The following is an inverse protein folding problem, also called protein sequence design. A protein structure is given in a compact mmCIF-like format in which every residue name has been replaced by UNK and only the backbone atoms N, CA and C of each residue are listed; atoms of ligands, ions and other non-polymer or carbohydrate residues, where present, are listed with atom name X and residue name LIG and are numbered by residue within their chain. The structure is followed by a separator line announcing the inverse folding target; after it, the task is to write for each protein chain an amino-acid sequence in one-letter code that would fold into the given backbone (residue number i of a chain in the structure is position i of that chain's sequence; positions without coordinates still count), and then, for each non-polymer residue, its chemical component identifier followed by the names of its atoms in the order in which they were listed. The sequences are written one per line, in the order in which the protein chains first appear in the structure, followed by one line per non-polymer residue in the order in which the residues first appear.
data_IF_693251207246
#
_entry.id   IF_693251207246
#
_cell.length_a   1.000
_cell.length_b   1.000
_cell.length_c   1.000
_cell.angle_alpha   90.00
_cell.angle_beta   90.00
_cell.angle_gamma   90.00
#
_symmetry.space_group_name_H-M   'P 1'
#
loop_
_entity.id
_entity.type
_entity.pdbx_description
1 polymer ?
#
# COMPACT_ATOMS: atom_id res chain seq x y z
N UNK A 1 -19.19 8.38 -30.46
CA UNK A 1 -19.09 7.05 -30.73
C UNK A 1 -17.52 7.11 -30.74
N UNK A 2 -16.75 5.86 -29.80
CA UNK A 2 -15.60 6.03 -29.89
C UNK A 2 -15.26 5.58 -31.12
N UNK A 3 -13.92 5.60 -31.82
CA UNK A 3 -13.26 5.00 -32.57
C UNK A 3 -12.97 3.40 -32.49
N UNK A 4 -12.94 2.13 -33.69
CA UNK A 4 -12.31 1.01 -32.99
C UNK A 4 -10.81 1.29 -32.29
N UNK A 5 -9.94 1.92 -33.13
CA UNK A 5 -9.21 2.05 -32.31
C UNK A 5 -8.82 2.57 -31.04
N UNK A 6 -9.66 4.23 -31.05
CA UNK A 6 -9.67 4.55 -29.02
C UNK A 6 -10.29 3.48 -28.32
N UNK A 7 -11.16 2.41 -28.59
CA UNK A 7 -11.18 1.13 -27.94
C UNK A 7 -10.17 0.38 -27.69
N UNK A 8 -9.67 -0.05 -28.99
CA UNK A 8 -8.21 -0.87 -28.51
C UNK A 8 -7.43 -0.07 -27.65
N UNK A 9 -6.62 0.74 -27.71
CA UNK A 9 -5.76 2.20 -27.15
C UNK A 9 -6.54 1.77 -25.43
N UNK A 10 -7.67 1.88 -25.26
CA UNK A 10 -8.24 1.97 -23.76
C UNK A 10 -7.55 0.63 -23.18
N UNK A 11 -8.31 -0.59 -24.01
CA UNK A 11 -7.84 -2.08 -23.40
C UNK A 11 -6.77 -2.25 -23.26
N UNK A 12 -5.79 -1.89 -24.21
CA UNK A 12 -4.28 -1.82 -24.25
C UNK A 12 -3.75 -0.91 -22.60
N UNK A 13 -4.02 -0.11 -22.33
CA UNK A 13 -3.42 1.03 -21.42
C UNK A 13 -4.65 -0.04 -19.92
N UNK A 14 -6.03 -0.52 -20.31
CA UNK A 14 -5.84 -0.84 -19.28
C UNK A 14 -5.30 -2.20 -18.50
N UNK A 15 -5.07 -3.23 -19.71
CA UNK A 15 -3.99 -4.08 -19.44
C UNK A 15 -2.76 -3.88 -18.58
N UNK A 16 -2.23 -2.75 -19.31
CA UNK A 16 -0.86 -2.22 -18.99
C UNK A 16 -0.90 -1.84 -17.16
N UNK A 17 -1.77 -1.13 -16.77
CA UNK A 17 -2.47 -0.77 -15.67
C UNK A 17 -2.60 -2.41 -14.92
N UNK A 18 -3.32 -2.84 -15.49
CA UNK A 18 -3.57 -4.55 -14.59
C UNK A 18 -2.28 -4.97 -14.42
N UNK A 19 -1.00 -5.00 -15.40
CA UNK A 19 -0.17 -5.76 -14.80
C UNK A 19 0.45 -5.20 -14.16
N UNK A 20 1.10 -3.49 -13.93
CA UNK A 20 1.60 -2.85 -13.67
C UNK A 20 1.30 -3.09 -12.02
N UNK A 21 -0.01 -2.95 -11.16
CA UNK A 21 -0.40 -2.94 -10.35
C UNK A 21 -0.11 -4.81 -9.77
N UNK A 22 -0.50 -5.82 -10.26
CA UNK A 22 -0.82 -7.42 -10.31
C UNK A 22 0.79 -7.67 -10.48
N UNK A 23 1.60 -7.62 -11.09
CA UNK A 23 2.27 -7.71 -11.09
C UNK A 23 3.88 -8.28 -10.30
N UNK A 24 4.18 -6.92 -9.54
CA UNK A 24 4.84 -6.41 -8.18
C UNK A 24 4.23 -7.01 -7.04
N UNK A 25 2.99 -7.10 -7.20
CA UNK A 25 2.17 -7.94 -5.64
C UNK A 25 2.33 -9.06 -5.60
N UNK A 26 2.22 -9.71 -6.90
CA UNK A 26 2.79 -11.20 -7.12
C UNK A 26 4.28 -11.60 -6.30
N UNK A 27 4.80 -11.14 -7.40
CA UNK A 27 6.19 -11.01 -6.91
C UNK A 27 6.74 -10.57 -5.72
N UNK A 28 6.56 -9.61 -4.73
CA UNK A 28 6.40 -9.26 -3.58
C UNK A 28 6.48 -10.20 -2.95
N UNK A 29 4.96 -10.88 -2.91
CA UNK A 29 4.16 -12.28 -1.92
C UNK A 29 4.94 -13.21 -2.23
N UNK A 30 5.28 -13.62 -3.29
CA UNK A 30 5.72 -14.97 -3.46
C UNK A 30 7.32 -14.88 -3.29
N UNK A 31 7.90 -14.08 -3.10
CA UNK A 31 9.28 -13.33 -2.33
C UNK A 31 9.22 -13.71 -0.92
N UNK A 32 8.35 -13.50 -0.29
CA UNK A 32 7.80 -13.62 0.57
C UNK A 32 8.12 -15.30 1.35
N UNK A 33 6.77 -15.73 0.16
CA UNK A 33 6.19 -16.93 0.42
C UNK A 33 7.37 -18.12 0.03
N UNK A 34 8.33 -17.87 -0.49
CA UNK A 34 9.83 -18.58 -0.55
C UNK A 34 10.58 -18.49 0.82
N UNK A 35 10.54 -17.68 1.65
CA UNK A 35 10.83 -17.48 3.08
C UNK A 35 9.86 -17.63 4.01
N UNK A 36 9.29 -18.41 3.74
CA UNK A 36 7.90 -19.20 4.63
C UNK A 36 6.79 -18.21 5.20
N UNK A 37 6.22 -17.33 4.30
CA UNK A 37 5.13 -16.20 4.69
C UNK A 37 3.99 -17.18 4.70
N UNK A 38 2.78 -16.90 5.72
CA UNK A 38 1.53 -17.72 5.42
C UNK A 38 0.76 -17.34 4.50
N UNK A 39 -0.07 -18.05 3.70
CA UNK A 39 -0.21 -19.33 4.94
C UNK A 39 0.07 -20.60 4.31
N UNK A 40 1.76 -20.54 3.31
CA UNK A 40 2.21 -21.61 3.12
C UNK A 40 3.33 -21.77 3.86
N UNK A 41 3.63 -20.79 5.22
CA UNK A 41 4.48 -21.15 5.88
C UNK A 41 3.83 -20.43 6.98
N UNK A 42 4.59 -20.71 8.37
CA UNK A 42 4.08 -20.33 9.62
C UNK A 42 4.67 -18.89 10.47
N UNK A 43 5.63 -17.71 9.37
CA UNK A 43 5.79 -16.44 9.41
C UNK A 43 4.97 -15.98 8.62
N UNK A 44 4.82 -14.38 9.41
CA UNK A 44 4.11 -13.41 9.31
C UNK A 44 5.14 -12.13 8.72
N UNK A 45 4.06 -11.20 8.22
CA UNK A 45 4.96 -9.90 7.81
C UNK A 45 5.00 -8.76 8.93
N UNK A 46 4.43 -8.99 9.59
CA UNK A 46 3.92 -8.71 11.47
C UNK A 46 5.36 -9.14 12.13
N UNK A 47 6.04 -8.37 11.75
CA UNK A 47 7.37 -8.73 12.82
C UNK A 47 8.23 -7.46 13.12
N UNK A 48 8.84 -7.36 13.96
CA UNK A 48 9.65 -6.12 14.99
C UNK A 48 8.73 -5.20 15.26
N UNK A 49 9.03 -3.94 14.77
CA UNK A 49 7.88 -2.67 15.72
C UNK A 49 6.11 -2.93 14.53
N UNK A 50 6.27 -3.58 13.31
CA UNK A 50 5.02 -4.00 13.14
C UNK A 50 4.54 -4.46 13.87
N UNK A 51 3.95 -5.74 14.60
CA UNK A 51 3.89 -6.33 15.45
C UNK A 51 3.77 -5.53 16.92
N UNK A 52 5.06 -5.23 17.37
CA UNK A 52 4.74 -4.42 19.15
C UNK A 52 4.12 -3.07 19.00
N UNK A 53 4.07 -2.60 18.12
CA UNK A 53 3.64 -1.14 17.96
C UNK A 53 2.61 -0.78 16.79
N UNK A 54 2.81 -1.16 15.55
CA UNK A 54 1.45 -1.00 14.11
C UNK A 54 0.37 -1.26 14.28
N UNK A 55 0.64 -2.42 14.36
CA UNK A 55 -0.47 -3.27 14.79
C UNK A 55 -1.51 -3.25 15.61
N UNK A 56 -0.91 -2.79 16.83
CA UNK A 56 -1.83 -2.15 17.94
C UNK A 56 -2.79 -0.94 17.84
N UNK A 57 -1.82 -0.04 17.34
CA UNK A 57 -2.41 1.06 16.36
C UNK A 57 -3.51 0.57 15.69
N UNK A 58 -3.58 0.52 14.88
CA UNK A 58 -4.34 0.28 13.55
C UNK A 58 -5.83 -0.26 14.61
N UNK A 59 -5.54 -1.18 15.13
CA UNK A 59 -6.62 -2.10 15.96
C UNK A 59 -7.52 -0.94 16.87
N UNK A 60 -6.39 0.05 17.79
CA UNK A 60 -6.98 1.38 18.41
C UNK A 60 -7.43 2.32 17.62
N UNK A 61 -7.03 2.18 16.39
CA UNK A 61 -7.71 3.05 15.26
C UNK A 61 -9.37 2.86 14.52
N UNK A 62 -9.12 1.37 14.55
CA UNK A 62 -10.49 0.85 13.86
C UNK A 62 -11.06 0.96 15.04
N UNK A 63 -11.06 0.45 16.56
CA UNK A 63 -12.19 0.51 17.71
C UNK A 63 -12.62 1.86 17.73
N UNK A 64 -11.91 3.25 17.29
CA UNK A 64 -12.22 4.36 17.78
C UNK A 64 -13.05 4.88 16.49
N UNK A 65 -12.97 4.19 14.91
CA UNK A 65 -13.34 4.48 14.22
C UNK A 65 -15.14 3.70 14.20
N UNK A 66 -15.06 2.25 15.10
CA UNK A 66 -16.10 1.66 15.25
C UNK A 66 -17.26 1.94 16.19
N UNK A 67 -16.00 2.79 17.57
CA UNK A 67 -16.91 3.17 19.01
C UNK A 67 -17.37 4.65 18.59
N UNK A 68 -16.99 5.32 17.61
CA UNK A 68 -17.28 6.59 17.60
C UNK A 68 -16.35 7.82 18.41
N UNK A 69 -15.07 7.18 19.41
CA UNK A 69 -14.35 7.79 20.06
C UNK A 69 -13.68 8.74 19.58
N UNK A 70 -13.31 9.82 19.99
CA UNK A 70 -12.33 11.05 19.02
C UNK A 70 -10.82 10.22 18.64
N UNK A 71 -10.11 10.87 18.45
CA UNK A 71 -9.12 10.74 18.14
C UNK A 71 -7.84 11.73 18.48
N UNK A 72 -8.10 11.81 19.85
CA UNK A 72 -7.15 12.94 20.55
C UNK A 72 -6.42 12.18 21.54
N UNK A 73 -6.86 11.17 22.38
CA UNK A 73 -6.45 10.86 23.18
C UNK A 73 -7.25 9.26 23.47
N UNK A 74 -6.56 7.92 23.99
CA UNK A 74 -6.57 6.68 24.14
C UNK A 74 -6.31 6.59 26.01
N UNK A 75 -7.08 5.72 26.03
CA UNK A 75 -6.83 5.54 27.63
C UNK A 75 -6.64 3.73 27.54
N UNK A 76 -6.22 3.25 26.14
CA UNK A 76 -5.85 1.49 26.15
C UNK A 76 -4.07 2.01 26.45
N UNK A 77 -3.64 2.94 26.27
CA UNK A 77 -2.06 3.19 26.76
C UNK A 77 -1.50 3.14 27.48
N UNK A 78 -1.88 2.37 28.65
CA UNK A 78 -1.48 2.40 29.65
C UNK A 78 -2.04 3.63 31.00
N UNK A 79 -1.28 4.64 31.26
CA UNK A 79 -2.33 5.60 32.09
C UNK A 79 -2.95 6.82 30.98
N UNK A 80 -2.95 6.45 29.81
CA UNK A 80 -3.46 7.09 28.53
C UNK A 80 -2.28 7.98 27.80
N UNK A 81 -2.44 7.43 26.57
CA UNK A 81 -1.64 8.58 24.93
C UNK A 81 -2.35 9.52 24.36
N UNK A 82 -1.26 10.72 24.37
CA UNK A 82 -2.10 11.35 22.90
C UNK A 82 -2.06 10.67 21.64
N UNK A 83 -3.17 9.85 21.30
CA UNK A 83 -3.29 8.95 20.11
C UNK A 83 -3.28 10.09 18.95
N UNK A 84 -4.10 10.94 18.75
CA UNK A 84 -3.78 12.31 17.79
C UNK A 84 -2.20 12.28 17.09
N UNK A 85 -1.46 12.01 18.40
CA UNK A 85 0.39 12.50 17.68
C UNK A 85 0.22 10.42 16.85
N UNK A 86 0.02 9.70 17.55
CA UNK A 86 0.07 8.40 17.39
C UNK A 86 -0.45 7.84 15.83
N UNK A 87 -1.68 8.92 15.67
CA UNK A 87 -2.55 8.27 14.53
C UNK A 87 -1.77 9.40 13.10
N UNK A 88 -1.54 10.55 13.17
CA UNK A 88 -0.81 11.67 12.50
C UNK A 88 0.89 10.87 11.60
N UNK A 89 1.47 10.43 12.80
CA UNK A 89 2.59 9.72 12.15
C UNK A 89 2.10 8.37 11.73
N UNK A 90 1.58 7.25 12.44
CA UNK A 90 1.87 5.95 12.49
C UNK A 90 0.21 5.58 11.71
N UNK A 91 -0.50 6.33 11.32
CA UNK A 91 -1.93 5.23 11.00
C UNK A 91 -3.02 6.27 9.79
N UNK A 92 -2.39 7.62 9.48
CA UNK A 92 -2.76 8.42 8.83
C UNK A 92 -3.21 8.05 7.35
N UNK A 93 -2.71 6.57 6.95
CA UNK A 93 -2.82 6.26 5.74
C UNK A 93 -4.36 6.08 5.17
N UNK A 94 -5.22 6.30 4.16
CA UNK A 94 -6.96 6.01 3.72
C UNK A 94 -6.77 4.72 3.75
N UNK A 95 -5.96 4.03 3.48
CA UNK A 95 -6.03 2.73 3.24
C UNK A 95 -6.01 1.89 4.32
N UNK A 96 -5.49 2.11 5.37
CA UNK A 96 -5.54 1.94 6.79
C UNK A 96 -7.58 1.59 7.46
N UNK A 97 -8.07 2.16 6.64
CA UNK A 97 -9.90 2.23 6.86
C UNK A 97 -10.28 0.73 6.71
N UNK A 98 -9.52 0.21 5.79
CA UNK A 98 -9.92 -1.22 5.18
C UNK A 98 -9.69 -2.51 6.26
N UNK A 99 -8.55 -1.99 7.34
CA UNK A 99 -8.98 -2.94 8.25
C UNK A 99 -9.94 -2.49 9.01
N UNK A 100 -11.34 -2.36 9.30
CA UNK A 100 -12.41 -2.21 9.69
C UNK A 100 -13.07 -3.51 8.93
N UNK A 101 -12.99 -3.54 7.78
CA UNK A 101 -13.66 -5.17 7.38
C UNK A 101 -12.76 -6.73 8.03
N UNK A 102 -11.67 -6.55 8.68
CA UNK A 102 -11.27 -7.42 8.92
C UNK A 102 -11.84 -7.60 10.39
N UNK A 103 -12.44 -8.80 10.93
CA UNK A 103 -12.33 -9.14 12.33
C UNK A 103 -10.73 -9.17 13.19
N UNK A 104 -10.17 -8.52 14.53
CA UNK A 104 -9.19 -8.49 15.11
C UNK A 104 -8.51 -9.61 14.83
N UNK A 105 -8.59 -10.60 15.00
CA UNK A 105 -7.73 -11.76 14.72
C UNK A 105 -7.18 -12.21 13.74
N UNK A 106 -7.84 -11.42 12.56
CA UNK A 106 -7.18 -10.86 11.23
C UNK A 106 -6.31 -9.66 10.93
N UNK A 107 -5.94 -9.21 11.57
CA UNK A 107 -4.99 -7.90 11.89
C UNK A 107 -3.84 -8.46 10.88
N UNK A 108 -3.25 -9.53 11.41
CA UNK A 108 -2.35 -10.11 9.86
C UNK A 108 -2.57 -9.72 8.78
N UNK A 109 -3.33 -10.22 8.85
CA UNK A 109 -3.97 -10.64 6.95
C UNK A 109 -4.38 -9.25 6.23
N UNK A 110 -5.17 -8.47 7.26
CA UNK A 110 -5.15 -7.06 6.99
C UNK A 110 -3.98 -6.21 6.39
N UNK A 111 -3.10 -6.41 7.63
CA UNK A 111 -1.92 -5.59 7.36
C UNK A 111 -0.85 -6.22 5.97
N UNK A 112 -0.69 -7.63 6.04
CA UNK A 112 -0.77 -7.96 4.53
C UNK A 112 -1.17 -7.44 3.25
N UNK A 113 -2.74 -7.48 3.45
CA UNK A 113 -3.49 -6.88 2.30
C UNK A 113 -2.62 -6.01 1.79
N UNK A 114 -2.83 -4.72 3.09
CA UNK A 114 -2.53 -3.23 3.09
C UNK A 114 -1.13 -3.45 2.27
N UNK A 115 -0.50 -3.92 2.88
CA UNK A 115 1.09 -3.76 2.49
C UNK A 115 1.32 -4.24 0.84
N UNK A 116 0.45 -5.29 0.07
CA UNK A 116 0.80 -5.61 -0.91
C UNK A 116 -0.67 -4.40 -2.05
N UNK A 117 -0.95 -4.12 -1.23
CA UNK A 117 -2.30 -2.54 -2.15
C UNK A 117 -0.99 -1.70 -2.22
N UNK A 118 -0.36 -0.98 -1.09
CA UNK A 118 0.58 -0.15 -1.39
C UNK A 118 1.85 -0.58 -2.46
N UNK A 119 2.55 -1.64 -2.37
CA UNK A 119 3.29 -2.42 -3.66
C UNK A 119 2.43 -2.06 -4.49
N UNK A 120 1.31 -2.32 -5.04
CA UNK A 120 0.97 -2.39 -6.57
C UNK A 120 0.61 -0.92 -7.02
N UNK A 121 -0.01 0.08 -5.72
CA UNK A 121 -0.46 1.05 -5.68
C UNK A 121 1.08 2.09 -6.51
N UNK A 122 1.76 1.62 -5.28
CA UNK A 122 3.70 2.39 -6.10
C UNK A 122 3.79 2.14 -7.10
N UNK A 123 3.80 1.17 -7.71
CA UNK A 123 4.17 0.68 -8.96
C UNK A 123 2.82 1.36 -10.43
N UNK A 124 1.77 1.17 -9.96
CA UNK A 124 0.66 1.69 -10.88
C UNK A 124 0.55 3.25 -10.94
N UNK A 125 0.97 3.89 -9.36
CA UNK A 125 1.10 5.41 -9.99
C UNK A 125 2.85 6.13 -10.58
N UNK A 126 3.56 5.33 -10.74
CA UNK A 126 5.12 5.35 -11.43
C UNK A 126 4.77 4.92 -12.49
N UNK A 127 3.64 4.11 -13.03
CA UNK A 127 3.41 3.83 -14.62
C UNK A 127 2.95 5.30 -14.84
N UNK A 128 1.89 5.21 -14.18
CA UNK A 128 1.14 6.90 -14.97
C UNK A 128 1.83 7.87 -14.71
N UNK A 129 3.13 8.16 -13.99
CA UNK A 129 4.23 9.20 -14.01
C UNK A 129 4.66 8.98 -15.33
N UNK A 130 5.54 7.97 -15.66
CA UNK A 130 6.23 7.81 -16.53
C UNK A 130 5.45 7.89 -18.18
N UNK A 131 4.18 7.35 -17.85
CA UNK A 131 3.10 7.32 -19.15
C UNK A 131 2.67 8.54 -19.77
N UNK A 132 2.48 9.70 -18.53
CA UNK A 132 1.74 10.60 -18.81
C UNK A 132 3.33 11.86 -19.51
N UNK A 133 4.74 11.63 -18.10
CA UNK A 133 5.65 12.65 -18.70
C UNK A 133 6.04 12.51 -20.10
N UNK A 134 6.09 11.05 -20.27
CA UNK A 134 6.88 11.25 -21.85
C UNK A 134 5.77 11.12 -22.66
N UNK A 135 4.18 11.04 -22.42
CA UNK A 135 2.95 11.23 -23.04
C UNK A 135 3.16 9.83 -24.29
N UNK A 136 3.66 8.78 -24.03
CA UNK A 136 3.66 7.38 -24.69
C UNK A 136 3.50 6.35 -23.76
N UNK A 137 2.36 5.60 -24.77
CA UNK A 137 2.03 4.22 -24.37
C UNK A 137 3.20 2.87 -24.16
N UNK A 138 4.05 2.86 -23.64
CA UNK A 138 4.94 1.92 -23.84
C UNK A 138 5.00 0.98 -22.86
N UNK A 139 4.48 -0.55 -23.09
CA UNK A 139 4.38 -1.54 -21.87
C UNK A 139 5.89 -1.45 -21.14
N UNK A 140 6.95 -1.28 -21.35
CA UNK A 140 7.95 -1.13 -20.62
C UNK A 140 7.78 0.16 -19.28
N UNK A 141 7.13 0.74 -20.06
CA UNK A 141 6.48 2.03 -18.26
C UNK A 141 6.08 0.56 -17.00
N UNK A 142 5.20 -0.33 -17.52
CA UNK A 142 4.72 -1.47 -16.61
C UNK A 142 5.97 -2.16 -15.76
N UNK A 143 6.91 -2.54 -16.78
CA UNK A 143 8.10 -3.11 -16.13
C UNK A 143 8.84 -2.05 -15.24
N UNK A 144 9.06 -1.19 -15.62
CA UNK A 144 10.42 -0.20 -14.97
C UNK A 144 9.37 0.49 -13.64
N UNK A 145 8.19 -0.16 -13.70
CA UNK A 145 7.54 0.67 -12.65
C UNK A 145 7.47 -0.43 -11.74
N UNK A 146 7.36 -1.54 -11.84
CA UNK A 146 7.73 -2.97 -10.91
C UNK A 146 8.96 -2.61 -9.82
N UNK A 147 9.99 -2.56 -10.96
CA UNK A 147 11.16 -2.06 -10.19
C UNK A 147 11.21 -1.14 -9.16
N UNK A 148 10.58 -0.04 -9.60
CA UNK A 148 10.14 0.61 -8.31
C UNK A 148 9.99 0.38 -7.20
N UNK A 149 8.67 -0.25 -7.31
CA UNK A 149 7.82 -1.10 -6.55
C UNK A 149 8.39 -2.07 -5.45
N UNK A 150 9.43 -2.80 -6.20
CA UNK A 150 9.96 -4.18 -5.27
C UNK A 150 11.36 -3.15 -5.27
N UNK A 151 11.84 -2.39 -5.35
CA UNK A 151 13.15 -1.80 -4.85
C UNK A 151 13.80 -2.20 -3.24
N UNK A 152 14.38 -2.73 -3.33
CA UNK A 152 15.79 -2.97 -2.26
C UNK A 152 14.88 -2.37 -0.48
N UNK A 153 14.68 -0.93 -1.13
CA UNK A 153 14.21 -0.17 0.42
C UNK A 153 12.57 -0.52 0.57
N UNK A 154 11.70 -1.03 -0.42
CA UNK A 154 10.88 -1.73 -0.06
C UNK A 154 10.77 -2.75 1.27
N UNK A 155 11.86 -3.79 0.32
CA UNK A 155 12.03 -4.96 1.16
C UNK A 155 12.23 -4.80 2.24
N UNK A 156 13.32 -4.32 2.47
CA UNK A 156 13.71 -4.08 3.89
C UNK A 156 12.99 -2.74 4.88
N UNK A 157 12.50 -2.25 4.38
CA UNK A 157 11.10 -1.52 5.02
C UNK A 157 10.06 -1.93 5.20
N UNK A 158 9.71 -2.86 4.24
CA UNK A 158 8.30 -3.89 4.78
C UNK A 158 7.58 -4.02 5.46
N UNK A 159 7.92 -4.22 6.62
CA UNK A 159 7.19 -4.09 8.22
C UNK A 159 6.97 -2.47 8.74
N UNK A 160 7.86 -1.35 7.90
CA UNK A 160 7.07 0.05 8.53
C UNK A 160 6.21 0.57 7.32
N UNK A 161 5.22 -0.08 7.58
CA UNK A 161 3.87 0.22 6.39
C UNK A 161 3.38 1.36 5.95
N UNK A 162 3.32 2.11 7.15
CA UNK A 162 3.34 3.45 6.89
C UNK A 162 4.32 4.23 6.20
N UNK A 163 5.55 4.13 5.93
CA UNK A 163 6.13 4.49 5.30
C UNK A 163 6.02 4.26 3.69
N UNK A 164 5.43 3.37 3.50
CA UNK A 164 5.00 3.13 1.98
C UNK A 164 4.15 4.02 1.69
N UNK A 165 3.23 4.60 2.54
CA UNK A 165 2.27 5.80 1.81
C UNK A 165 3.22 6.73 1.40
N UNK A 166 4.51 7.17 1.41
CA UNK A 166 4.81 7.82 0.53
C UNK A 166 5.51 7.86 -0.36
N UNK A 167 6.02 6.29 -0.78
CA UNK A 167 6.27 5.63 -1.96
C UNK A 167 5.10 5.59 -2.52
N UNK A 168 4.28 5.75 -2.25
CA UNK A 168 2.75 5.29 -3.29
C UNK A 168 2.66 6.64 -3.58
N UNK A 169 2.77 7.57 -2.71
CA UNK A 169 1.74 8.99 -3.17
C UNK A 169 3.16 9.79 -4.03
N UNK A 170 4.58 9.79 -3.58
CA UNK A 170 5.30 10.41 -4.80
C UNK A 170 5.14 10.39 -6.12
N UNK A 171 5.32 9.07 -6.88
CA UNK A 171 4.99 9.50 -8.34
C UNK A 171 3.85 10.51 -9.00
N UNK A 172 2.59 10.34 -7.61
CA UNK A 172 1.61 11.34 -8.14
C UNK A 172 2.05 12.64 -7.90
N UNK A 173 2.77 12.75 -6.55
CA UNK A 173 2.87 14.34 -6.80
C UNK A 173 4.16 14.91 -7.93
N UNK A 174 5.08 14.15 -8.13
CA UNK A 174 5.47 14.83 -9.92
C UNK A 174 4.85 14.34 -10.52
N UNK A 175 4.00 13.60 -11.12
CA UNK A 175 3.31 13.98 -11.91
C UNK A 175 2.04 15.24 -11.79
N UNK A 176 1.82 15.74 -10.53
CA UNK A 176 1.15 16.56 -10.11
C UNK A 176 2.12 18.08 -11.30
N UNK A 177 3.65 17.91 -10.86
CA UNK A 177 4.16 18.54 -10.86
C UNK A 177 5.05 18.97 -12.41
N UNK A 178 4.74 18.02 -13.31
CA UNK A 178 4.48 17.86 -14.99
C UNK A 178 3.58 18.07 -15.31
N UNK A 179 2.32 18.04 -15.14
CA UNK A 179 1.05 18.49 -15.65
C UNK A 179 0.35 19.84 -15.40
N UNK A 180 0.96 20.41 -14.35
CA UNK A 180 0.79 21.53 -14.10
C UNK A 180 1.46 22.56 -14.71
#
# INVERSE_FOLDING_TARGET
MPTLLEIKQRQEEFFQRLIAFILPILAFYFGFVAHGLWPFGNKHLLAYDLYHQYAPFLLELKRKILSGDGLFFSWSGGLGVNFYSIFTYYAASPLNLLTVLFPDRYITEAVTLLTLLKVGLSSLFFREFLTRSFRRLDPAASILSGFYALSAWVYAYSWNIMWLDTLVLFPLACLGLVEL
#
